data_IF_701079534513
#
_entry.id   IF_701079534513
#
_cell.length_a   1.000
_cell.length_b   1.000
_cell.length_c   1.000
_cell.angle_alpha   90.00
_cell.angle_beta   90.00
_cell.angle_gamma   90.00
#
_symmetry.space_group_name_H-M   'P 1'
#
loop_
_entity.id
_entity.type
_entity.pdbx_description
1 polymer ?
#
# COMPACT_ATOMS: atom_id res chain seq x y z
N UNK A 1 -5.48 -6.66 22.36
CA UNK A 1 -4.45 -6.75 20.70
C UNK A 1 -4.68 -5.54 20.13
N UNK A 2 -5.85 -4.50 20.33
CA UNK A 2 -5.40 -3.18 19.58
C UNK A 2 -4.43 -2.71 20.55
N UNK A 3 -4.02 -2.41 21.38
CA UNK A 3 -3.07 -1.42 22.16
C UNK A 3 -1.54 -1.76 21.74
N UNK A 4 -1.63 -3.01 20.86
CA UNK A 4 0.29 -3.03 20.49
C UNK A 4 0.30 -2.46 19.01
N UNK A 5 -0.29 -2.29 18.15
CA UNK A 5 0.01 -1.60 16.69
C UNK A 5 0.55 0.04 17.03
N UNK A 6 -0.50 0.31 17.43
CA UNK A 6 -0.61 1.92 18.02
C UNK A 6 1.47 2.25 18.55
N UNK A 7 1.45 0.91 19.84
CA UNK A 7 2.64 1.17 20.17
C UNK A 7 4.14 0.84 19.65
N UNK A 8 3.91 -0.17 18.47
CA UNK A 8 4.80 -0.44 17.51
C UNK A 8 4.78 0.95 16.36
N UNK A 9 4.17 1.38 15.61
CA UNK A 9 4.85 2.26 14.84
C UNK A 9 5.47 3.26 15.44
N UNK A 10 4.38 4.12 16.63
CA UNK A 10 5.79 5.12 17.57
C UNK A 10 6.78 4.95 17.76
N UNK A 11 7.01 3.61 17.80
CA UNK A 11 8.51 3.32 18.48
C UNK A 11 9.76 3.23 17.33
N UNK A 12 8.94 3.17 16.02
CA UNK A 12 9.50 3.49 15.03
C UNK A 12 9.51 4.91 14.02
N UNK A 13 9.36 6.15 15.02
CA UNK A 13 8.96 7.51 14.61
C UNK A 13 8.06 7.47 13.71
N UNK A 14 6.86 6.54 13.66
CA UNK A 14 5.60 6.45 12.29
C UNK A 14 4.35 7.70 13.32
N UNK A 15 4.00 9.09 12.93
CA UNK A 15 2.84 9.28 13.58
C UNK A 15 1.83 9.27 12.00
N UNK A 16 0.92 8.69 12.88
CA UNK A 16 -0.30 8.11 12.46
C UNK A 16 -1.24 9.58 12.37
N UNK A 17 -1.83 10.03 11.57
CA UNK A 17 -3.03 11.08 11.98
C UNK A 17 -2.15 12.51 13.06
N UNK A 18 -1.58 12.75 12.64
CA UNK A 18 -0.26 13.65 13.06
C UNK A 18 -1.52 15.03 13.56
N UNK A 19 -1.07 15.51 14.85
CA UNK A 19 -1.31 16.98 14.73
C UNK A 19 -0.66 18.02 14.36
N UNK A 20 1.00 17.13 13.93
CA UNK A 20 1.59 18.61 13.39
C UNK A 20 1.42 19.46 12.16
N UNK A 21 1.49 20.22 12.24
CA UNK A 21 0.95 21.16 10.71
C UNK A 21 2.09 20.83 9.56
N UNK A 22 1.06 20.90 8.32
CA UNK A 22 2.21 20.53 7.30
C UNK A 22 3.15 21.51 6.96
N UNK A 23 4.13 20.67 6.66
CA UNK A 23 5.95 21.61 5.99
C UNK A 23 5.17 23.43 5.00
N UNK A 24 4.91 23.99 5.27
CA UNK A 24 4.41 25.20 4.47
C UNK A 24 4.49 24.95 2.81
N UNK A 25 5.74 24.45 2.36
CA UNK A 25 5.80 23.90 0.98
C UNK A 25 4.80 22.66 0.66
N UNK A 26 4.43 22.03 1.69
CA UNK A 26 3.73 21.07 1.49
C UNK A 26 2.07 21.48 1.66
N UNK A 27 1.92 22.60 2.49
CA UNK A 27 0.39 23.01 2.67
C UNK A 27 -0.08 23.99 1.45
N UNK A 28 1.42 24.38 0.71
CA UNK A 28 1.12 25.28 -0.22
C UNK A 28 0.33 23.96 -1.57
N UNK A 29 1.47 22.98 -1.76
CA UNK A 29 1.57 21.98 -2.84
C UNK A 29 -0.16 21.22 -2.60
N UNK A 30 -1.05 20.80 -1.64
CA UNK A 30 -1.73 20.30 -1.04
C UNK A 30 -3.22 21.48 -1.48
N UNK A 31 -2.67 22.47 -1.00
CA UNK A 31 -3.65 23.34 -1.54
C UNK A 31 -4.25 23.89 -3.08
N UNK A 32 -2.81 23.62 -3.85
CA UNK A 32 -2.39 24.85 -4.69
C UNK A 32 -2.76 23.43 -5.98
N UNK A 33 -1.93 22.58 -5.34
CA UNK A 33 -1.89 21.26 -6.63
C UNK A 33 -3.19 19.84 -6.03
N UNK A 34 -2.75 19.59 -4.90
CA UNK A 34 -3.89 18.02 -4.66
C UNK A 34 -5.52 18.48 -4.58
N UNK A 35 -5.96 19.95 -4.08
CA UNK A 35 -7.47 19.92 -3.44
C UNK A 35 -7.30 20.81 -4.38
N UNK A 36 -6.96 21.71 -5.27
CA UNK A 36 -7.22 22.20 -6.95
C UNK A 36 -8.68 21.81 -7.38
N UNK A 37 -9.57 22.56 -7.69
CA UNK A 37 -10.75 22.37 -8.03
C UNK A 37 -10.53 22.18 -9.90
N UNK A 38 -11.23 20.88 -10.39
CA UNK A 38 -11.04 20.61 -11.59
C UNK A 38 -12.16 21.61 -12.27
N UNK A 39 -11.90 22.01 -13.37
CA UNK A 39 -12.95 22.13 -14.09
C UNK A 39 -13.88 21.15 -15.24
N UNK A 40 -13.56 20.16 -15.07
CA UNK A 40 -13.96 18.75 -15.73
C UNK A 40 -15.36 18.35 -15.25
N UNK A 41 -16.34 17.48 -15.87
CA UNK A 41 -17.68 17.05 -15.39
C UNK A 41 -17.45 16.39 -14.13
N UNK A 42 -18.04 16.28 -13.37
CA UNK A 42 -18.22 15.22 -12.01
C UNK A 42 -17.54 13.66 -12.50
N UNK A 43 -17.05 12.90 -11.33
CA UNK A 43 -16.84 11.60 -12.05
C UNK A 43 -18.16 10.87 -11.69
N UNK A 44 -18.74 9.71 -12.92
CA UNK A 44 -20.08 9.41 -13.04
C UNK A 44 -19.55 7.53 -11.78
N UNK A 45 -18.02 7.35 -11.44
CA UNK A 45 -17.70 6.59 -10.60
C UNK A 45 -18.29 6.81 -8.93
N UNK A 46 -18.69 8.17 -9.09
CA UNK A 46 -19.27 8.38 -7.36
C UNK A 46 -20.56 7.76 -7.37
N UNK A 47 -21.67 7.83 -8.15
CA UNK A 47 -22.48 7.32 -8.12
C UNK A 47 -22.71 5.98 -8.25
N UNK A 48 -21.41 5.15 -8.81
CA UNK A 48 -21.50 3.51 -8.73
C UNK A 48 -21.20 3.34 -7.08
N UNK A 49 -19.97 3.69 -7.02
CA UNK A 49 -19.78 3.53 -5.81
C UNK A 49 -20.62 4.06 -4.47
N UNK A 50 -21.89 5.09 -4.05
CA UNK A 50 -22.41 4.92 -3.76
C UNK A 50 -23.39 4.25 -4.00
N UNK A 51 -23.78 3.28 -5.15
CA UNK A 51 -25.03 2.02 -5.29
C UNK A 51 -24.86 0.92 -4.90
N UNK A 52 -23.14 0.95 -5.11
CA UNK A 52 -22.73 -0.46 -4.63
C UNK A 52 -21.88 -0.68 -2.96
N UNK A 53 -21.89 0.64 -2.45
CA UNK A 53 -21.10 0.35 -0.81
C UNK A 53 -22.28 -0.88 0.06
N UNK A 54 -23.62 -0.39 -0.07
CA UNK A 54 -24.31 -1.77 0.84
C UNK A 54 -23.63 -2.93 0.29
N UNK A 55 -24.09 -2.98 -0.98
CA UNK A 55 -23.70 -4.25 -1.26
C UNK A 55 -22.34 -4.74 -0.92
N UNK A 56 -21.09 -3.93 -0.85
CA UNK A 56 -19.59 -3.93 -0.28
C UNK A 56 -19.27 -4.01 0.73
N UNK A 57 -20.25 -3.88 1.87
CA UNK A 57 -20.52 -3.53 3.12
C UNK A 57 -20.88 -5.09 3.86
N UNK A 58 -21.50 -5.92 3.10
CA UNK A 58 -22.31 -7.19 3.30
C UNK A 58 -21.06 -7.73 2.61
N UNK A 59 -19.90 -7.71 2.34
CA UNK A 59 -19.48 -8.70 1.53
C UNK A 59 -18.25 -8.90 2.74
N UNK A 60 -16.91 -9.67 2.62
CA UNK A 60 -15.86 -9.73 3.18
C UNK A 60 -14.58 -8.97 2.53
N UNK A 61 -13.68 -8.49 3.51
CA UNK A 61 -12.82 -7.98 2.98
C UNK A 61 -12.82 -7.75 0.73
N UNK A 62 -12.28 -8.77 0.76
CA UNK A 62 -11.75 -8.91 -0.86
C UNK A 62 -13.08 -9.16 -1.81
N UNK A 63 -13.88 -9.51 -1.04
CA UNK A 63 -15.79 -9.26 -2.23
C UNK A 63 -16.21 -7.50 -2.17
N UNK A 64 -15.55 -6.73 -0.87
CA UNK A 64 -16.00 -5.27 -0.79
C UNK A 64 -15.21 -4.42 -1.91
N UNK A 65 -13.59 -4.95 -1.24
CA UNK A 65 -12.51 -4.36 -2.21
C UNK A 65 -12.73 -4.42 -3.85
N UNK A 66 -13.19 -5.66 -4.00
CA UNK A 66 -13.60 -6.31 -6.01
C UNK A 66 -14.83 -5.27 -6.58
N UNK A 67 -15.43 -5.12 -4.96
CA UNK A 67 -16.73 -4.19 -5.61
C UNK A 67 -16.49 -2.90 -5.70
N UNK A 68 -15.80 -2.10 -5.22
CA UNK A 68 -15.68 -0.38 -5.16
C UNK A 68 -14.19 -0.16 -5.66
N UNK A 69 -13.31 -0.84 -5.58
CA UNK A 69 -11.56 -0.55 -6.10
C UNK A 69 -11.51 0.06 -7.21
N UNK A 70 -12.12 -0.75 -8.60
CA UNK A 70 -12.71 -0.63 -9.99
C UNK A 70 -12.93 1.30 -10.19
N UNK A 71 -14.10 1.50 -9.31
CA UNK A 71 -14.67 2.71 -9.37
C UNK A 71 -13.41 3.58 -8.41
N UNK A 72 -13.64 3.81 -7.57
CA UNK A 72 -12.53 4.29 -6.89
C UNK A 72 -11.07 4.76 -6.77
N UNK A 73 -10.36 4.06 -7.35
CA UNK A 73 -8.93 3.48 -7.58
C UNK A 73 -8.87 3.63 -9.19
N UNK A 74 -7.60 4.26 -9.66
CA UNK A 74 -6.75 3.62 -10.76
C UNK A 74 -6.34 2.61 -11.74
N UNK A 75 -6.79 2.22 -12.90
CA UNK A 75 -6.23 1.09 -13.02
C UNK A 75 -5.41 1.40 -14.14
N UNK A 76 -4.41 0.41 -14.41
CA UNK A 76 -3.58 1.11 -15.81
C UNK A 76 -3.88 -0.25 -17.05
N UNK A 77 -3.02 0.16 -18.25
CA UNK A 77 -3.70 -0.73 -19.42
C UNK A 77 -3.32 -1.97 -19.68
N UNK A 78 -2.72 -2.70 -18.52
CA UNK A 78 -2.34 -3.81 -18.54
C UNK A 78 -3.05 -5.19 -18.03
N UNK A 79 -4.70 -4.15 -17.59
CA UNK A 79 -5.91 -4.65 -17.13
C UNK A 79 -6.53 -4.43 -18.30
N UNK A 80 -7.25 -5.39 -18.81
CA UNK A 80 -7.93 -5.43 -19.83
C UNK A 80 -9.37 -4.45 -20.24
N UNK A 81 -8.81 -2.96 -19.55
CA UNK A 81 -9.78 -2.38 -19.04
C UNK A 81 -10.06 -1.12 -20.16
N UNK A 82 -11.22 -1.20 -20.45
CA UNK A 82 -11.14 0.54 -21.71
C UNK A 82 -10.19 2.17 -21.30
N UNK A 83 -11.14 2.09 -20.29
CA UNK A 83 -10.45 3.14 -19.55
C UNK A 83 -9.05 3.14 -18.76
N UNK A 84 -7.85 2.20 -18.90
CA UNK A 84 -7.26 1.54 -18.54
C UNK A 84 -6.32 2.87 -18.77
N UNK A 85 -5.37 3.67 -17.50
CA UNK A 85 -4.42 4.73 -17.85
C UNK A 85 -3.30 4.81 -18.46
N UNK A 86 -2.72 5.08 -19.83
CA UNK A 86 -1.38 4.42 -20.08
C UNK A 86 -0.21 4.81 -19.56
N UNK A 87 0.97 4.25 -19.56
CA UNK A 87 2.03 4.26 -18.30
C UNK A 87 2.00 4.13 -17.13
N UNK A 88 0.84 3.52 -16.28
CA UNK A 88 0.80 3.05 -14.91
C UNK A 88 0.28 2.00 -15.01
N UNK A 89 0.60 1.01 -13.92
CA UNK A 89 0.48 0.16 -13.20
C UNK A 89 -0.20 -0.22 -12.35
N UNK A 90 -1.16 -0.94 -11.92
CA UNK A 90 -1.93 -1.61 -10.22
C UNK A 90 -1.54 -2.85 -10.07
N UNK A 91 -1.01 -3.33 -9.12
CA UNK A 91 -0.87 -4.29 -8.63
C UNK A 91 -1.31 -4.38 -7.02
N UNK A 92 -1.85 -5.72 -6.43
CA UNK A 92 -2.87 -6.52 -5.31
C UNK A 92 -1.92 -6.86 -4.48
N UNK A 93 -1.81 -6.50 -3.26
CA UNK A 93 -1.06 -7.20 -2.02
C UNK A 93 0.41 -7.07 -2.55
N UNK A 94 1.39 -6.55 -3.31
CA UNK A 94 2.70 -6.60 -3.09
C UNK A 94 3.40 -5.90 -2.15
N UNK A 95 4.61 -7.04 -1.77
CA UNK A 95 5.73 -6.89 -1.08
C UNK A 95 6.35 -5.03 -0.96
N UNK A 96 6.60 -4.51 -0.79
CA UNK A 96 7.80 -3.29 -0.84
C UNK A 96 8.93 -4.07 -0.22
N UNK A 97 9.80 -3.25 -0.62
CA UNK A 97 11.33 -3.51 0.00
C UNK A 97 11.76 -3.12 1.35
N UNK A 98 11.96 -3.77 2.22
CA UNK A 98 12.13 -3.92 3.81
C UNK A 98 13.41 -3.55 4.02
N UNK A 99 14.31 -3.10 3.01
CA UNK A 99 15.33 -1.82 3.28
C UNK A 99 14.67 0.13 3.94
N UNK A 100 14.14 -0.35 3.14
CA UNK A 100 13.41 1.71 3.37
C UNK A 100 12.17 1.76 4.54
N UNK A 101 12.58 0.09 5.40
CA UNK A 101 11.64 0.28 6.39
C UNK A 101 12.36 1.56 7.68
N UNK A 102 11.11 2.40 7.96
CA UNK A 102 11.54 3.58 9.00
C UNK A 102 12.15 2.52 9.93
N UNK A 103 13.40 2.93 10.69
CA UNK A 103 14.32 2.30 11.72
C UNK A 103 14.30 3.37 12.68
N UNK A 104 14.45 2.33 13.91
CA UNK A 104 14.06 2.30 15.24
C UNK A 104 15.37 2.92 15.84
N UNK A 105 15.26 4.18 16.24
CA UNK A 105 16.01 5.42 17.12
C UNK A 105 17.29 4.21 18.28
N UNK A 106 16.90 3.46 18.63
CA UNK A 106 17.76 2.72 19.41
C UNK A 106 17.40 0.87 19.54
N UNK A 107 18.49 0.44 19.25
CA UNK A 107 18.50 -0.89 19.11
C UNK A 107 17.97 -1.36 20.59
N UNK A 108 18.57 -1.03 21.40
CA UNK A 108 18.21 -1.91 22.97
C UNK A 108 16.45 -1.84 22.66
N UNK A 109 15.25 -0.91 22.53
CA UNK A 109 14.21 -1.33 22.25
C UNK A 109 13.86 -1.80 21.58
N UNK A 110 14.38 -2.61 20.45
CA UNK A 110 13.74 -3.38 19.64
C UNK A 110 13.42 -5.10 20.34
N UNK A 111 14.68 -4.93 21.36
CA UNK A 111 14.92 -5.93 22.40
C UNK A 111 14.07 -6.26 22.88
N UNK A 112 13.66 -5.34 23.57
CA UNK A 112 12.57 -5.16 25.02
C UNK A 112 11.18 -5.07 24.01
N UNK A 113 10.85 -4.97 22.95
CA UNK A 113 9.79 -4.18 22.33
C UNK A 113 9.02 -5.21 21.39
N UNK A 114 9.61 -6.27 21.19
CA UNK A 114 9.67 -7.18 20.47
C UNK A 114 9.48 -7.91 18.76
N UNK A 115 11.01 -6.65 17.99
CA UNK A 115 10.84 -7.35 16.86
C UNK A 115 10.67 -5.89 16.15
N UNK A 116 11.20 -6.16 14.68
CA UNK A 116 11.42 -5.55 13.16
C UNK A 116 9.58 -4.63 13.15
N UNK A 117 9.62 -3.88 12.27
CA UNK A 117 8.51 -3.78 11.95
C UNK A 117 7.57 -5.18 10.91
N UNK A 118 6.46 -5.34 10.59
CA UNK A 118 6.14 -5.91 9.35
C UNK A 118 6.82 -5.52 7.92
N UNK A 119 7.33 -6.62 7.12
CA UNK A 119 6.78 -6.12 5.40
C UNK A 119 5.70 -5.18 5.37
N UNK A 120 6.27 -4.44 4.67
CA UNK A 120 5.08 -3.35 4.00
C UNK A 120 4.44 -3.74 2.95
N UNK A 121 3.06 -4.17 2.68
CA UNK A 121 2.12 -4.91 1.82
C UNK A 121 0.89 -3.87 1.77
N UNK A 122 0.76 -2.97 1.19
CA UNK A 122 -0.24 -2.66 0.48
C UNK A 122 -1.56 -3.10 -0.62
N UNK A 123 -2.53 -3.16 0.10
CA UNK A 123 -3.58 -3.98 -0.62
C UNK A 123 -3.60 -3.30 -2.22
N UNK A 124 -3.33 -2.58 -2.49
CA UNK A 124 -3.44 -2.32 -3.63
C UNK A 124 -2.39 -0.71 -3.60
N UNK A 125 -1.16 -1.31 -4.97
CA UNK A 125 -0.01 -0.21 -4.94
C UNK A 125 -0.11 0.46 -6.75
N UNK A 126 0.05 1.36 -6.70
CA UNK A 126 -0.36 2.21 -8.27
C UNK A 126 0.98 2.89 -8.23
N UNK A 127 1.39 2.63 -9.77
CA UNK A 127 3.21 2.91 -9.93
C UNK A 127 3.32 3.06 -11.13
N UNK A 128 4.61 3.61 -11.91
CA UNK A 128 4.87 3.85 -13.08
C UNK A 128 5.02 2.47 -14.04
N UNK A 129 4.74 1.85 -15.25
CA UNK A 129 4.83 1.03 -15.43
C UNK A 129 6.64 0.63 -15.67
N UNK A 130 7.73 -0.19 -15.34
CA UNK A 130 8.56 -0.86 -15.99
C UNK A 130 8.55 -1.01 -17.43
N UNK A 131 9.80 -0.54 -18.30
CA UNK A 131 10.20 -1.31 -19.33
C UNK A 131 10.28 -2.45 -19.36
N UNK A 132 11.03 -3.27 -18.76
CA UNK A 132 10.95 -4.68 -18.68
C UNK A 132 9.47 -5.66 -18.40
N UNK A 133 8.77 -5.10 -17.83
CA UNK A 133 7.45 -5.17 -17.82
C UNK A 133 6.68 -5.12 -19.13
N UNK A 134 6.46 -4.15 -19.85
CA UNK A 134 6.05 -3.71 -20.74
C UNK A 134 6.49 -4.85 -22.04
N UNK A 135 7.49 -5.02 -21.97
CA UNK A 135 8.78 -5.62 -23.28
C UNK A 135 7.94 -7.09 -23.05
N UNK A 136 7.52 -7.27 -21.76
CA UNK A 136 7.76 -9.36 -21.34
C UNK A 136 5.87 -9.83 -21.56
N UNK A 137 5.02 -8.45 -21.41
CA UNK A 137 3.60 -8.85 -21.28
C UNK A 137 2.88 -9.22 -22.42
N UNK A 138 3.88 -8.92 -23.91
CA UNK A 138 3.24 -8.96 -25.11
C UNK A 138 1.87 -8.21 -25.69
N UNK A 139 1.76 -7.35 -24.68
CA UNK A 139 0.77 -5.93 -24.58
C UNK A 139 1.65 -4.33 -25.36
N UNK A 140 1.13 -4.12 -26.14
CA UNK A 140 1.79 -3.12 -26.32
C UNK A 140 1.67 -1.60 -25.02
N UNK A 141 2.24 -1.80 -24.35
CA UNK A 141 1.92 -0.98 -22.67
C UNK A 141 3.05 0.55 -23.26
N UNK A 142 2.18 1.21 -22.73
CA UNK A 142 2.89 2.44 -22.94
C UNK A 142 3.89 2.34 -21.08
N UNK A 143 5.22 2.99 -21.10
CA UNK A 143 6.26 3.49 -20.50
C UNK A 143 6.26 4.48 -20.19
N UNK A 144 6.47 5.04 -18.71
CA UNK A 144 6.99 6.61 -18.28
C UNK A 144 8.44 6.63 -18.34
N UNK A 145 9.47 5.62 -18.22
CA UNK A 145 11.05 5.64 -18.11
C UNK A 145 11.07 5.17 -19.62
N UNK A 146 12.66 5.06 -20.07
CA UNK A 146 13.22 5.26 -21.29
C UNK A 146 14.15 3.47 -20.95
N UNK A 147 14.28 2.76 -21.90
CA UNK A 147 14.87 1.55 -21.54
C UNK A 147 16.31 1.94 -20.63
N UNK A 148 16.84 2.71 -20.78
CA UNK A 148 18.42 3.00 -20.29
C UNK A 148 18.15 3.25 -18.79
N UNK A 149 16.71 4.05 -18.56
CA UNK A 149 16.31 4.89 -17.22
C UNK A 149 15.57 3.74 -16.06
N UNK A 150 14.95 2.76 -17.00
CA UNK A 150 15.07 1.25 -16.37
C UNK A 150 16.12 0.21 -15.91
N UNK A 151 16.99 0.76 -16.65
CA UNK A 151 18.70 -0.19 -16.43
C UNK A 151 19.20 0.16 -15.37
N UNK A 152 19.46 1.75 -15.19
CA UNK A 152 19.52 2.20 -14.16
C UNK A 152 18.76 2.11 -12.56
N UNK A 153 17.59 1.84 -12.87
CA UNK A 153 16.50 1.43 -11.54
C UNK A 153 16.60 -0.26 -11.22
N UNK A 154 17.62 -0.88 -12.23
CA UNK A 154 17.64 -2.27 -12.15
C UNK A 154 17.86 -2.81 -9.99
N UNK A 155 18.84 -2.02 -9.47
CA UNK A 155 19.43 -1.87 -8.30
C UNK A 155 18.77 -1.71 -7.11
N UNK A 156 17.72 -0.55 -7.53
CA UNK A 156 17.19 0.80 -6.59
C UNK A 156 15.79 0.70 -7.19
N UNK A 157 15.44 -0.73 -6.25
CA UNK A 157 13.33 -0.83 -6.65
C UNK A 157 13.04 -1.14 -5.35
N UNK A 158 11.67 -0.26 -4.94
CA UNK A 158 10.53 -0.75 -3.86
C UNK A 158 10.26 -2.01 -4.35
N UNK A 159 10.15 -2.57 -5.25
CA UNK A 159 9.24 -3.69 -5.71
C UNK A 159 9.51 -3.96 -7.18
N UNK A 160 9.47 -4.87 -7.59
CA UNK A 160 10.15 -5.38 -8.98
C UNK A 160 8.66 -5.20 -10.09
N UNK A 161 7.53 -5.30 -9.41
CA UNK A 161 6.26 -5.27 -10.48
C UNK A 161 5.98 -3.26 -11.09
N UNK A 162 6.71 -2.25 -10.42
CA UNK A 162 6.61 -0.77 -10.78
C UNK A 162 7.56 -0.11 -10.51
N UNK A 163 7.74 1.19 -11.10
CA UNK A 163 8.67 1.95 -10.35
C UNK A 163 7.26 3.20 -9.78
N UNK A 164 8.27 3.51 -8.42
CA UNK A 164 8.17 4.70 -7.62
C UNK A 164 6.28 4.50 -7.49
N UNK A 165 5.84 3.29 -6.62
CA UNK A 165 4.52 3.96 -5.98
C UNK A 165 3.97 5.34 -6.06
N UNK A 166 2.96 6.13 -6.84
CA UNK A 166 2.60 7.33 -5.88
C UNK A 166 1.18 7.30 -5.56
N UNK A 167 0.73 6.05 -5.60
CA UNK A 167 -0.65 5.98 -5.11
C UNK A 167 -0.62 4.43 -4.18
N UNK A 168 -1.15 4.50 -3.46
CA UNK A 168 -1.71 3.10 -2.58
C UNK A 168 -2.63 3.07 -1.68
N UNK A 169 -3.25 2.00 -1.31
CA UNK A 169 -4.70 1.87 -0.62
C UNK A 169 -4.65 0.84 0.61
N UNK A 170 -5.37 0.39 1.26
CA UNK A 170 -5.53 0.09 2.23
C UNK A 170 -7.29 -0.29 2.83
N UNK A 171 -7.95 -1.46 3.22
CA UNK A 171 -9.13 -1.56 2.80
C UNK A 171 -9.48 -2.44 4.01
N UNK A 172 -10.67 -2.63 4.71
CA UNK A 172 -11.12 -2.82 6.04
C UNK A 172 -12.84 -3.26 5.51
N UNK A 173 -13.40 -4.36 5.95
CA UNK A 173 -14.52 -4.81 5.73
C UNK A 173 -15.49 -3.65 6.79
N UNK A 174 -16.46 -3.45 6.42
CA UNK A 174 -17.38 -2.62 7.58
C UNK A 174 -17.72 -3.10 8.73
N UNK A 175 -17.55 -4.60 8.50
CA UNK A 175 -18.25 -5.10 10.03
C UNK A 175 -17.32 -6.22 10.26
N UNK A 176 -16.02 -5.80 10.13
CA UNK A 176 -14.24 -6.80 10.40
C UNK A 176 -14.44 -6.61 12.12
N UNK A 177 -13.43 -7.69 12.38
CA UNK A 177 -12.80 -7.47 13.67
C UNK A 177 -11.31 -6.27 13.35
N UNK A 178 -10.77 -6.14 12.36
CA UNK A 178 -10.33 -4.69 12.14
C UNK A 178 -10.42 -3.53 12.02
N UNK A 179 -10.52 -2.78 12.03
CA UNK A 179 -11.20 -1.61 12.07
C UNK A 179 -10.12 -0.28 11.15
N UNK A 180 -11.00 0.22 10.62
CA UNK A 180 -10.54 1.37 10.08
C UNK A 180 -9.27 2.01 10.29
N UNK A 181 -8.92 2.21 11.81
CA UNK A 181 -7.65 2.47 12.40
C UNK A 181 -6.29 1.41 12.00
N UNK A 182 -6.89 0.18 12.07
CA UNK A 182 -5.90 -0.95 11.20
C UNK A 182 -5.06 -0.73 9.60
N UNK A 183 -6.48 0.09 8.78
CA UNK A 183 -6.01 0.57 7.59
C UNK A 183 -5.15 1.64 7.58
N UNK A 184 -4.99 2.58 8.73
CA UNK A 184 -4.72 3.86 8.73
C UNK A 184 -3.40 3.43 8.68
N UNK A 185 -3.11 2.78 10.02
CA UNK A 185 -1.72 1.86 10.66
C UNK A 185 -0.97 1.44 9.67
N UNK A 186 -1.59 0.62 8.49
CA UNK A 186 -1.18 -0.21 7.59
C UNK A 186 -0.03 1.01 6.52
N UNK A 187 -1.24 2.09 6.15
CA UNK A 187 -1.25 3.13 5.36
C UNK A 187 -0.14 4.03 5.69
N UNK A 188 0.38 4.22 6.82
CA UNK A 188 1.24 4.29 7.57
C UNK A 188 2.57 3.94 7.38
N UNK A 189 2.68 2.96 7.70
CA UNK A 189 4.01 1.81 7.57
C UNK A 189 4.73 1.92 5.92
N UNK A 190 3.21 1.18 5.17
CA UNK A 190 3.65 1.44 3.87
C UNK A 190 4.17 3.11 2.93
N UNK A 191 3.28 3.81 3.38
CA UNK A 191 3.59 5.64 3.10
C UNK A 191 5.19 5.88 3.58
N UNK A 192 5.65 5.56 4.46
CA UNK A 192 6.68 5.91 5.68
C UNK A 192 7.84 4.79 4.84
N UNK A 193 7.78 4.24 4.20
CA UNK A 193 8.86 2.78 2.89
C UNK A 193 8.69 4.03 2.06
N UNK A 194 7.36 3.88 1.49
CA UNK A 194 8.13 4.95 0.30
C UNK A 194 8.30 6.28 0.27
N UNK A 195 8.44 6.98 1.41
CA UNK A 195 8.90 8.14 1.47
C UNK A 195 10.52 7.87 1.89
N UNK A 196 10.68 7.04 2.50
CA UNK A 196 12.37 6.46 2.75
C UNK A 196 12.98 6.40 1.18
N UNK A 197 12.31 5.51 0.27
CA UNK A 197 12.71 5.63 -0.93
C UNK A 197 12.83 6.13 -1.42
N UNK A 198 11.68 7.49 -1.63
CA UNK A 198 11.92 8.65 -2.43
C UNK A 198 13.31 9.82 -1.79
N UNK A 199 13.26 9.75 -0.27
CA UNK A 199 14.31 10.26 0.24
C UNK A 199 15.51 9.74 -0.39
N UNK A 200 15.94 8.69 -0.18
CA UNK A 200 17.56 8.00 -0.98
C UNK A 200 18.09 8.61 -1.84
N UNK A 201 16.67 8.68 -3.15
CA UNK A 201 16.75 9.18 -4.39
C UNK A 201 17.18 10.40 -4.55
N UNK A 202 16.48 11.25 -3.95
CA UNK A 202 16.91 12.92 -4.22
C UNK A 202 17.86 12.95 -3.14
N UNK A 203 17.94 12.80 -1.75
CA UNK A 203 19.19 13.29 -1.19
C UNK A 203 20.43 12.76 -1.64
N UNK A 204 20.41 11.21 -2.79
CA UNK A 204 21.36 10.66 -2.92
C UNK A 204 21.93 11.94 -4.39
N UNK A 205 20.85 12.23 -4.95
CA UNK A 205 20.66 12.63 -6.66
C UNK A 205 21.82 14.41 -6.31
N UNK A 206 21.09 14.68 -5.10
CA UNK A 206 21.13 16.71 -4.90
C UNK A 206 22.35 16.93 -3.79
N UNK A 207 22.42 15.93 -3.15
CA UNK A 207 23.60 16.18 -2.16
C UNK A 207 23.03 17.16 -0.96
N UNK A 208 21.28 17.47 -0.85
CA UNK A 208 21.19 17.66 0.01
C UNK A 208 19.74 17.15 0.76
N UNK A 209 19.11 17.56 1.53
CA UNK A 209 17.55 17.24 2.14
C UNK A 209 16.62 17.20 1.25
N UNK A 210 15.97 16.41 0.49
CA UNK A 210 14.58 16.65 -0.15
C UNK A 210 13.85 17.50 0.43
N UNK A 211 12.67 17.66 -0.44
CA UNK A 211 11.62 18.75 0.28
C UNK A 211 10.78 17.91 0.71
N UNK A 212 9.83 18.23 1.38
CA UNK A 212 8.58 17.44 1.68
C UNK A 212 7.66 16.99 0.57
N UNK A 213 7.88 17.74 -0.73
CA UNK A 213 6.64 17.76 -1.39
C UNK A 213 7.45 16.71 -2.66
N UNK A 214 8.86 16.49 -2.75
CA UNK A 214 10.12 15.74 -3.41
C UNK A 214 9.44 14.31 -2.44
N UNK A 215 9.95 14.22 -1.48
CA UNK A 215 9.51 12.97 -0.86
C UNK A 215 8.47 12.58 -0.27
N UNK A 216 7.28 13.36 -0.44
CA UNK A 216 5.87 12.91 -0.11
C UNK A 216 5.24 11.61 -1.05
N UNK A 217 4.89 11.20 -0.53
CA UNK A 217 3.82 9.42 -0.65
C UNK A 217 1.95 10.43 -0.61
N UNK A 218 1.28 9.72 -1.12
CA UNK A 218 -0.09 9.52 -0.79
C UNK A 218 -0.85 8.57 -0.76
N UNK A 219 -1.64 8.01 -0.22
CA UNK A 219 -2.37 6.71 0.22
C UNK A 219 -3.97 7.06 0.66
N UNK A 220 -4.66 5.82 0.37
CA UNK A 220 -6.05 5.85 0.47
C UNK A 220 -6.49 4.65 1.45
N UNK A 221 -7.40 5.16 2.73
CA UNK A 221 -7.79 4.29 3.26
C UNK A 221 -9.66 4.06 3.55
N UNK A 222 -9.67 2.99 3.61
CA UNK A 222 -11.13 2.54 3.23
C UNK A 222 -11.95 1.50 4.34
N UNK A 223 -12.59 1.81 5.01
CA UNK A 223 -14.11 0.73 5.35
C UNK A 223 -15.02 0.42 4.69
N UNK A 224 -15.08 0.43 3.59
CA UNK A 224 -16.31 0.43 2.84
C UNK A 224 -17.19 0.89 3.37
N UNK A 225 -16.99 2.28 4.32
CA UNK A 225 -18.28 3.23 4.40
C UNK A 225 -17.99 4.46 4.27
N UNK A 226 -16.78 4.98 4.27
CA UNK A 226 -15.90 5.99 4.28
C UNK A 226 -14.57 5.81 4.02
N UNK A 227 -14.16 6.86 2.65
CA UNK A 227 -12.58 7.02 2.21
C UNK A 227 -12.00 8.09 2.82
N UNK A 228 -11.06 7.61 3.25
CA UNK A 228 -9.65 8.73 3.72
C UNK A 228 -8.48 8.83 2.61
N UNK A 229 -8.22 10.28 2.56
CA UNK A 229 -6.90 10.33 1.21
C UNK A 229 -5.91 11.01 2.23
N UNK A 230 -4.99 10.34 2.39
CA UNK A 230 -3.68 10.91 3.20
C UNK A 230 -2.27 11.10 2.18
N UNK A 231 -1.63 12.04 3.31
CA UNK A 231 -0.47 12.53 3.00
C UNK A 231 0.68 12.21 3.89
N UNK A 232 1.70 11.73 3.13
CA UNK A 232 2.45 11.17 4.05
C UNK A 232 4.27 11.89 3.59
N UNK A 233 5.12 12.50 4.54
CA UNK A 233 5.99 12.86 4.93
C UNK A 233 7.22 12.80 5.84
N UNK A 234 8.50 13.16 5.64
CA UNK A 234 9.48 12.77 6.54
C UNK A 234 9.74 14.17 6.75
N UNK A 235 10.34 14.46 8.13
CA UNK A 235 11.01 15.84 8.54
C UNK A 235 12.12 14.91 9.26
N UNK A 236 12.97 15.74 9.60
CA UNK A 236 14.49 15.64 10.56
C UNK A 236 14.83 16.56 10.77
N UNK A 237 14.98 16.39 12.27
CA UNK A 237 15.43 17.38 12.91
C UNK A 237 16.46 16.79 14.39
N UNK A 238 17.40 18.10 14.88
CA UNK A 238 18.60 17.66 15.33
C UNK A 238 18.17 16.89 16.93
N UNK A 239 17.42 17.24 17.56
CA UNK A 239 16.59 16.82 18.37
C UNK A 239 15.37 15.77 18.34
N UNK A 240 14.68 15.37 17.27
CA UNK A 240 13.68 14.00 17.44
C UNK A 240 14.90 13.03 16.09
N UNK A 241 15.39 13.53 15.66
CA UNK A 241 15.78 12.58 14.94
C UNK A 241 15.23 12.54 13.82
N UNK A 242 14.67 11.75 13.03
CA UNK A 242 13.88 11.17 11.70
C UNK A 242 12.71 10.88 12.38
N UNK A 243 11.58 11.46 11.46
CA UNK A 243 10.43 11.54 11.63
C UNK A 243 9.32 11.09 10.32
N UNK A 244 8.33 10.42 10.48
CA UNK A 244 7.48 10.00 9.52
C UNK A 244 6.34 10.55 10.21
N UNK A 245 5.45 11.38 9.52
CA UNK A 245 3.79 11.57 9.54
C UNK A 245 2.88 11.65 8.52
N UNK A 246 1.41 11.24 8.63
CA UNK A 246 0.73 11.13 7.70
C UNK A 246 -0.27 11.69 8.33
N UNK A 247 -1.19 12.56 7.32
CA UNK A 247 -2.61 13.09 8.20
C UNK A 247 -3.21 13.13 6.72
N UNK A 248 -4.59 13.14 7.14
CA UNK A 248 -5.75 13.34 6.02
C UNK A 248 -6.06 14.74 5.91
N UNK A 249 -5.89 14.92 3.98
CA UNK A 249 -6.57 16.21 3.82
C UNK A 249 -7.78 15.69 2.60
N UNK A 250 -8.20 14.93 2.43
CA UNK A 250 -9.43 14.79 2.18
C UNK A 250 -10.32 13.15 2.79
N UNK A 251 -11.31 13.39 2.49
CA UNK A 251 -12.44 12.39 3.11
C UNK A 251 -13.77 12.59 2.85
N UNK A 252 -14.37 11.38 2.29
CA UNK A 252 -16.00 11.28 2.05
C UNK A 252 -16.19 10.07 2.37
N UNK A 253 -17.47 9.97 3.16
CA UNK A 253 -18.55 9.12 3.22
C UNK A 253 -18.99 8.22 1.83
N UNK A 254 -19.02 7.09 2.20
CA UNK A 254 -19.71 6.79 0.84
C UNK A 254 -20.82 6.46 0.20
N UNK A 255 -21.60 7.20 1.31
CA UNK A 255 -23.08 6.85 0.67
C UNK A 255 -23.29 8.55 0.14
N UNK A 256 -22.16 9.66 0.35
CA UNK A 256 -22.76 11.18 0.12
C UNK A 256 -22.03 11.16 -1.45
N UNK A 257 -22.69 11.09 -2.30
CA UNK A 257 -22.20 10.96 -3.81
C UNK A 257 -21.47 12.72 -4.09
N UNK A 258 -21.58 13.96 -3.48
CA UNK A 258 -21.03 14.95 -3.58
C UNK A 258 -19.40 14.91 -3.30
N UNK A 259 -19.62 14.46 -1.58
CA UNK A 259 -18.08 14.05 -0.89
C UNK A 259 -17.25 13.13 -1.93
N UNK A 260 -17.77 12.22 -2.59
CA UNK A 260 -17.41 11.33 -3.42
C UNK A 260 -17.09 12.04 -4.69
N UNK A 261 -17.77 12.48 -4.87
CA UNK A 261 -16.85 13.69 -6.63
C UNK A 261 -15.71 14.24 -5.98
N UNK A 262 -15.50 14.79 -4.52
CA UNK A 262 -14.49 15.72 -4.28
C UNK A 262 -13.48 14.71 -4.37
N UNK A 263 -13.60 13.85 -3.27
CA UNK A 263 -12.72 13.08 -3.35
C UNK A 263 -11.91 12.27 -4.61
N UNK A 264 -12.90 11.61 -5.27
CA UNK A 264 -12.47 11.83 -7.08
C UNK A 264 -11.66 12.52 -7.71
N UNK A 265 -12.44 14.06 -7.26
CA UNK A 265 -11.42 15.09 -7.81
C UNK A 265 -9.91 14.96 -7.52
N UNK A 266 -9.58 14.80 -6.10
CA UNK A 266 -8.48 15.15 -5.30
C UNK A 266 -7.45 13.63 -5.92
N UNK A 267 -8.20 12.87 -6.07
CA UNK A 267 -7.55 11.28 -6.61
C UNK A 267 -6.79 11.87 -8.23
N UNK A 268 -7.70 12.57 -8.76
CA UNK A 268 -7.44 12.69 -10.41
C UNK A 268 -6.14 14.00 -10.04
N UNK A 269 -6.43 14.54 -9.40
CA UNK A 269 -5.31 15.87 -9.09
C UNK A 269 -3.50 15.23 -8.85
N UNK A 270 -3.89 14.09 -8.21
CA UNK A 270 -2.74 12.98 -7.62
C UNK A 270 -2.18 12.90 -8.57
N UNK A 271 -3.38 11.47 -9.58
CA UNK A 271 -2.47 11.28 -10.73
C UNK A 271 -2.06 12.01 -11.76
N UNK A 272 -2.75 13.87 -12.36
CA UNK A 272 -1.81 14.44 -12.74
C UNK A 272 -0.83 14.90 -12.19
N UNK A 273 -1.02 15.28 -10.75
CA UNK A 273 0.92 15.95 -10.40
C UNK A 273 1.65 14.38 -10.78
N UNK A 274 1.42 13.56 -10.22
CA UNK A 274 2.53 12.14 -10.64
C UNK A 274 2.71 12.06 -12.11
N UNK A 275 1.86 11.87 -13.00
CA UNK A 275 2.60 11.78 -14.16
C UNK A 275 2.83 13.46 -14.76
N UNK A 276 2.99 14.33 -14.17
CA UNK A 276 3.86 15.57 -14.92
C UNK A 276 4.56 15.80 -13.86
N UNK A 277 4.63 17.04 -13.05
CA UNK A 277 5.63 17.75 -11.88
C UNK A 277 6.60 16.13 -11.26
N UNK A 278 5.76 15.17 -10.76
CA UNK A 278 6.06 14.54 -9.74
C UNK A 278 7.27 13.33 -10.50
N UNK A 279 6.82 13.11 -11.94
CA UNK A 279 8.21 12.12 -12.71
C UNK A 279 9.11 12.51 -13.21
N UNK A 280 8.77 14.41 -13.88
CA UNK A 280 9.63 15.03 -14.27
C UNK A 280 10.89 15.22 -13.14
N UNK A 281 10.09 15.23 -11.51
CA UNK A 281 11.32 15.42 -10.72
C UNK A 281 11.95 14.58 -10.63
N UNK A 282 11.20 13.06 -10.39
CA UNK A 282 11.90 11.56 -10.67
C UNK A 282 13.43 11.90 -12.05
N UNK A 283 12.65 11.90 -13.10
CA UNK A 283 13.40 11.35 -14.11
C UNK A 283 14.65 12.92 -14.50
N UNK A 284 14.45 14.00 -13.60
CA UNK A 284 15.57 14.72 -13.53
C UNK A 284 16.66 14.46 -12.49
N UNK A 285 16.16 13.93 -11.36
CA UNK A 285 17.24 13.15 -10.40
C UNK A 285 17.69 11.87 -10.86
N UNK A 286 17.23 10.94 -11.53
CA UNK A 286 18.00 9.95 -11.84
C UNK A 286 19.07 9.82 -12.21
N UNK A 287 19.48 10.79 -13.57
CA UNK A 287 20.86 10.72 -13.85
C UNK A 287 22.14 11.10 -12.73
N UNK A 288 21.76 12.30 -12.10
CA UNK A 288 22.61 12.64 -10.97
C UNK A 288 22.68 11.13 -10.25
N UNK A 289 21.86 10.73 -9.88
CA UNK A 289 21.75 9.89 -8.91
C UNK A 289 22.58 8.62 -9.34
N UNK A 290 22.26 8.21 -10.46
CA UNK A 290 23.03 7.03 -11.24
C UNK A 290 24.93 6.92 -11.50
N UNK A 291 24.84 8.42 -11.25
CA UNK A 291 26.51 8.76 -11.85
C UNK A 291 27.19 8.73 -10.01
N UNK A 292 26.28 8.74 -8.88
CA UNK A 292 27.06 8.47 -7.74
C UNK A 292 26.96 7.53 -7.28
N UNK A 293 25.78 6.84 -7.30
CA UNK A 293 25.57 5.56 -7.19
C UNK A 293 26.41 4.65 -7.94
N UNK A 294 26.93 4.72 -8.92
CA UNK A 294 28.01 3.83 -9.91
C UNK A 294 29.11 3.99 -9.39
N UNK A 295 29.88 5.02 -8.80
CA UNK A 295 30.97 5.47 -7.79
C UNK A 295 31.08 5.07 -6.45
N UNK A 296 29.82 4.40 -6.37
CA UNK A 296 30.05 3.75 -4.90
C UNK A 296 29.74 1.94 -5.03
N UNK A 297 30.69 1.56 -5.73
CA UNK A 297 30.75 0.06 -5.83
C UNK A 297 29.04 -0.80 -4.80
N UNK A 298 28.60 -1.18 -5.79
CA UNK A 298 27.21 -1.70 -5.74
C UNK A 298 26.98 -2.67 -4.85
N UNK A 299 27.16 -2.25 -3.32
CA UNK A 299 27.53 -3.04 -1.98
C UNK A 299 25.77 -2.69 -1.30
N UNK A 300 24.42 -2.73 -2.03
CA UNK A 300 23.25 -2.38 -1.63
C UNK A 300 22.39 -3.53 -2.25
N UNK A 301 22.93 -4.89 -2.71
CA UNK A 301 22.12 -6.01 -3.71
C UNK A 301 20.99 -6.22 -2.86
N UNK A 302 19.87 -5.97 -3.55
CA UNK A 302 18.49 -6.30 -3.26
C UNK A 302 18.04 -7.93 -3.26
N UNK A 303 17.89 -8.49 -2.45
CA UNK A 303 17.66 -9.82 -2.54
C UNK A 303 15.80 -9.96 -2.90
N UNK A 304 15.56 -9.18 -3.72
CA UNK A 304 14.13 -9.55 -4.15
C UNK A 304 13.67 -10.59 -4.47
N UNK A 305 13.91 -12.13 -3.81
CA UNK A 305 12.96 -13.37 -4.38
C UNK A 305 11.95 -13.22 -5.52
N UNK A 306 11.94 -13.13 -6.39
CA UNK A 306 10.85 -13.08 -7.54
C UNK A 306 9.63 -14.63 -7.47
N UNK A 307 8.07 -14.34 -7.48
CA UNK A 307 7.25 -15.17 -7.14
C UNK A 307 7.36 -16.11 -8.79
N UNK A 308 7.64 -17.49 -8.40
CA UNK A 308 7.54 -18.30 -9.79
C UNK A 308 6.08 -18.65 -9.78
N UNK A 309 5.56 -18.26 -11.01
CA UNK A 309 4.28 -18.18 -11.61
C UNK A 309 4.35 -19.62 -11.97
N UNK A 310 3.89 -20.82 -11.28
CA UNK A 310 3.38 -21.56 -11.38
C UNK A 310 2.81 -22.56 -12.72
N UNK A 311 3.43 -22.22 -13.73
CA UNK A 311 2.55 -23.13 -15.02
C UNK A 311 2.65 -25.01 -14.47
N UNK A 312 1.03 -25.20 -14.92
CA UNK A 312 1.12 -27.02 -14.34
C UNK A 312 1.11 -27.08 -15.76
N UNK A 313 1.94 -28.32 -15.89
CA UNK A 313 2.09 -29.54 -16.71
C UNK A 313 3.48 -30.63 -16.36
N UNK A 314 2.46 -31.40 -16.61
CA UNK A 314 3.28 -32.99 -16.09
C UNK A 314 4.47 -33.14 -16.73
N UNK A 315 5.08 -33.89 -16.36
CA UNK A 315 5.60 -35.14 -16.61
C UNK A 315 6.85 -35.70 -15.72
N UNK A 316 7.14 -36.68 -15.29
CA UNK A 316 7.81 -37.85 -14.59
C UNK A 316 9.53 -37.25 -14.91
N UNK A 317 9.93 -37.54 -13.47
CA UNK A 317 11.29 -38.10 -13.59
C UNK A 317 11.97 -38.45 -12.59
N UNK A 318 12.33 -39.45 -12.19
CA UNK A 318 13.04 -40.03 -11.11
C UNK A 318 14.09 -39.90 -10.98
N UNK A 319 14.98 -39.84 -9.82
CA UNK A 319 16.43 -39.93 -9.04
C UNK A 319 16.75 -38.74 -8.57
N UNK A 320 18.14 -39.67 -7.27
CA UNK A 320 17.36 -40.10 -5.85
C UNK A 320 18.12 -38.87 -4.94
N UNK A 321 17.76 -38.73 -4.00
CA UNK A 321 18.01 -38.25 -2.29
C UNK A 321 19.26 -39.60 -2.18
N UNK A 322 20.07 -38.65 -1.23
CA UNK A 322 21.24 -39.21 -0.55
C UNK A 322 21.04 -38.81 1.23
N UNK A 323 21.08 -40.29 1.74
CA UNK A 323 20.94 -40.56 3.15
C UNK A 323 21.54 -39.64 4.01
N UNK A 324 21.00 -39.01 5.36
CA UNK A 324 21.29 -39.44 6.16
C UNK A 324 21.30 -37.73 7.26
N UNK A 325 20.31 -38.25 8.25
CA UNK A 325 19.89 -37.32 9.76
C UNK A 325 18.88 -37.77 9.82
N UNK A 326 18.82 -39.06 10.72
CA UNK A 326 17.81 -39.92 11.51
C UNK A 326 17.39 -38.80 12.42
N UNK A 327 16.25 -38.19 12.65
CA UNK A 327 15.70 -37.91 14.01
C UNK A 327 14.53 -38.98 14.35
N UNK A 328 14.77 -39.49 15.71
CA UNK A 328 13.90 -40.13 16.04
C UNK A 328 12.83 -39.75 16.73
N UNK A 329 10.89 -40.08 16.37
CA UNK A 329 9.99 -39.21 16.78
C UNK A 329 9.77 -40.06 17.94
N UNK A 330 9.22 -39.89 19.01
CA UNK A 330 9.24 -40.77 20.16
C UNK A 330 7.85 -41.23 19.66
N UNK A 331 7.53 -42.73 20.41
CA UNK A 331 6.27 -43.07 20.33
C UNK A 331 5.08 -42.45 21.28
N UNK A 332 3.89 -42.26 20.62
CA UNK A 332 2.84 -42.20 21.07
C UNK A 332 1.84 -43.35 21.55
N UNK A 333 1.89 -43.51 23.04
CA UNK A 333 0.88 -44.82 23.36
C UNK A 333 -0.73 -44.55 22.92
N UNK A 334 -0.96 -45.39 22.69
CA UNK A 334 -2.70 -46.21 22.28
C UNK A 334 -3.78 -45.88 23.10
N UNK A 335 -4.66 -45.32 23.34
CA UNK A 335 -5.60 -45.22 24.43
C UNK A 335 -7.44 -45.42 23.22
N UNK A 336 -7.62 -46.24 23.31
CA UNK A 336 -9.18 -46.74 24.01
C UNK A 336 -10.51 -45.90 23.42
N UNK A 337 -11.63 -46.57 22.57
CA UNK A 337 -12.80 -45.76 22.31
C UNK A 337 -13.55 -45.90 23.34
N UNK A 338 -14.38 -44.96 23.27
CA UNK A 338 -15.34 -45.09 24.19
C UNK A 338 -16.64 -44.21 23.38
N UNK A 339 -17.76 -44.58 23.30
CA UNK A 339 -18.65 -44.18 22.67
C UNK A 339 -19.53 -42.76 23.26
N UNK A 340 -19.53 -41.55 23.16
CA UNK A 340 -20.75 -41.06 23.84
C UNK A 340 -21.37 -39.81 22.18
N UNK A 341 -22.87 -39.78 22.40
CA UNK A 341 -23.50 -39.02 21.47
C UNK A 341 -23.50 -37.60 21.87
N UNK A 342 -23.75 -36.65 20.99
CA UNK A 342 -23.65 -35.64 21.07
C UNK A 342 -24.87 -34.84 21.97
N UNK A 343 -25.55 -34.33 22.95
CA UNK A 343 -26.80 -33.74 22.77
C UNK A 343 -27.45 -32.72 22.12
N UNK A 344 -28.75 -33.31 21.71
CA UNK A 344 -29.72 -32.22 21.11
C UNK A 344 -29.90 -30.99 21.45
N UNK A 345 -29.55 -30.18 20.36
CA UNK A 345 -29.99 -28.83 20.25
C UNK A 345 -31.15 -28.32 20.92
N UNK A 346 -31.84 -27.86 21.92
CA UNK A 346 -33.01 -27.32 22.44
C UNK A 346 -33.63 -26.26 21.59
N UNK A 347 -34.78 -26.08 20.51
CA UNK A 347 -34.93 -24.80 19.41
C UNK A 347 -35.72 -23.98 20.33
N UNK A 348 -35.85 -22.72 20.64
CA UNK A 348 -36.43 -21.82 21.24
C UNK A 348 -37.38 -20.95 20.20
N UNK A 349 -38.66 -21.10 20.21
CA UNK A 349 -39.75 -20.82 19.59
C UNK A 349 -39.53 -19.14 19.94
N UNK A 350 -39.83 -18.67 18.98
CA UNK A 350 -40.53 -16.53 18.69
C UNK A 350 -41.43 -16.49 19.08
N UNK A 351 -41.54 -15.77 19.73
CA UNK A 351 -43.13 -15.35 20.20
C UNK A 351 -43.16 -13.72 20.65
N UNK A 352 -43.58 -12.97 19.44
CA UNK A 352 -44.46 -11.20 20.04
C UNK A 352 -44.19 -11.03 21.12
N UNK A 353 -43.70 -9.22 20.59
CA UNK A 353 -44.08 -7.54 20.99
C UNK A 353 -44.96 -7.46 20.10
N UNK A 354 -45.86 -7.53 20.60
CA UNK A 354 -47.06 -6.23 19.91
C UNK A 354 -47.05 -5.05 20.44
N UNK A 355 -47.19 -4.14 19.44
CA UNK A 355 -47.59 -2.65 19.79
C UNK A 355 -47.88 -2.03 20.74
N UNK A 356 -47.39 -0.74 21.25
CA UNK A 356 -48.27 0.34 22.01
C UNK A 356 -47.86 1.66 21.55
N UNK A 357 -48.83 1.98 20.63
CA UNK A 357 -49.49 3.29 20.34
C UNK A 357 -50.38 3.91 22.00
N UNK A 358 -49.53 4.54 22.48
CA UNK A 358 -50.30 6.35 22.93
C UNK A 358 -49.37 6.93 23.01
#
# INVERSE_FOLDING_TARGET
MAHTAVNELWTFHVNVDSVKDYPEELKLHIKDTLLRKRETQPSPNAKKIASKRQMAAAQDEDGGVDLLKPYLLFVGEDKDDENGIPGIVSRDKINLASEFLPQVPNSDVLIAQGGQLSRPQPDTAIGYTPFQFARNSGLHLATKFTKEEDVWLTNYRLTTFMHFPFLTSQWKPAAGSETFHHAENQAARDGSTIVNHLHDLFYEAYDRKPTAVEASHVSVACDMQAVQVWIHWREETAEEGVQHYMRSFARAFLCDVSQLQEVRSVLWNVLEYSMGSRLSNIKAALPLWWKKSGSKGQTRGASVSAPSVASSSMSSATLPLPRSLQFQVPLTPSSISSDSEPPKKRQRTREDCVEAVN
#
